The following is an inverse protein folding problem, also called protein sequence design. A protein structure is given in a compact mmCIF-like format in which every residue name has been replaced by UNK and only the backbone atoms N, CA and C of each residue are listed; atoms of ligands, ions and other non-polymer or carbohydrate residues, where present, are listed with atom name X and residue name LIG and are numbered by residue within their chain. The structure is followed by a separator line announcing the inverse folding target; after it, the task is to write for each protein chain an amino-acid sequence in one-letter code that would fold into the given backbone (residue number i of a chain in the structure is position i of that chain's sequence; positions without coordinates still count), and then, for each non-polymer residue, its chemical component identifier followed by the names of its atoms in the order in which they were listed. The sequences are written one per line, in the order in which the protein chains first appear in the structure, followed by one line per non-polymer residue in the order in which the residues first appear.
data_IF_905604919533
#
_entry.id   IF_905604919533
#
_cell.length_a   1.000
_cell.length_b   1.000
_cell.length_c   1.000
_cell.angle_alpha   90.00
_cell.angle_beta   90.00
_cell.angle_gamma   90.00
#
_symmetry.space_group_name_H-M   'P 1'
#
loop_
_entity.id
_entity.type
_entity.pdbx_description
1 polymer ?
#
# COMPACT_ATOMS: atom_id res chain seq x y z
N UNK A 1 -5.88 -20.08 -5.17
CA UNK A 1 -6.89 -19.75 -5.82
C UNK A 1 -7.67 -20.51 -6.37
N UNK A 2 -7.72 -21.78 -6.81
CA UNK A 2 -9.01 -23.05 -6.59
C UNK A 2 -9.81 -23.32 -5.50
N UNK A 3 -8.53 -23.58 -4.73
CA UNK A 3 -9.35 -23.18 -3.04
C UNK A 3 -10.10 -21.77 -2.57
N UNK A 4 -9.55 -20.69 -2.60
CA UNK A 4 -10.12 -19.73 -2.50
C UNK A 4 -11.41 -19.92 -3.39
N UNK A 5 -11.53 -20.03 -4.48
CA UNK A 5 -12.77 -20.16 -5.34
C UNK A 5 -13.80 -21.04 -4.75
N UNK A 6 -13.16 -22.43 -4.36
CA UNK A 6 -14.72 -23.23 -4.05
C UNK A 6 -15.07 -23.01 -2.64
N UNK A 7 -14.13 -22.16 -1.72
CA UNK A 7 -14.57 -21.84 -0.61
C UNK A 7 -15.66 -20.97 -0.58
N UNK A 8 -16.44 -20.24 -1.68
CA UNK A 8 -17.40 -19.38 -2.04
C UNK A 8 -16.90 -17.73 -2.70
N UNK A 9 -15.12 -17.70 -2.28
CA UNK A 9 -15.24 -16.45 -2.85
C UNK A 9 -15.39 -16.06 -4.17
N UNK A 10 -15.99 -14.81 -4.54
CA UNK A 10 -16.22 -14.64 -5.64
C UNK A 10 -15.18 -13.11 -5.96
N UNK A 11 -15.09 -12.99 -7.52
CA UNK A 11 -14.32 -11.66 -7.44
C UNK A 11 -15.57 -10.91 -7.89
N UNK A 12 -15.33 -10.09 -6.94
CA UNK A 12 -16.58 -8.29 -7.04
C UNK A 12 -16.03 -7.26 -7.90
N UNK A 13 -14.98 -6.88 -7.84
CA UNK A 13 -14.06 -5.73 -8.25
C UNK A 13 -13.13 -6.18 -9.35
N UNK A 14 -12.73 -5.11 -10.14
CA UNK A 14 -11.15 -5.27 -10.73
C UNK A 14 -11.20 -3.74 -10.76
N UNK A 15 -9.67 -3.19 -10.83
CA UNK A 15 -9.43 -2.11 -10.68
C UNK A 15 -10.42 -0.97 -10.72
N UNK A 16 -10.86 -0.99 -9.41
CA UNK A 16 -11.84 -0.30 -8.87
C UNK A 16 -11.27 0.97 -8.08
N UNK A 17 -11.68 2.30 -8.45
CA UNK A 17 -11.59 3.33 -8.24
C UNK A 17 -12.10 3.65 -6.80
N UNK A 18 -11.57 4.19 -5.65
CA UNK A 18 -11.48 4.44 -4.41
C UNK A 18 -10.82 5.78 -4.16
N UNK A 19 -12.08 6.57 -3.85
CA UNK A 19 -12.11 8.32 -3.18
C UNK A 19 -12.70 8.22 -1.68
N UNK A 20 -11.91 9.02 -0.87
CA UNK A 20 -12.14 9.22 0.18
C UNK A 20 -11.17 10.20 1.02
N UNK A 21 -11.67 10.51 2.48
CA UNK A 21 -10.19 11.07 3.21
C UNK A 21 -9.71 10.43 4.86
N UNK A 22 -8.62 10.72 4.93
CA UNK A 22 -7.94 9.98 5.83
C UNK A 22 -7.65 10.97 6.58
N UNK A 23 -7.72 11.09 8.01
CA UNK A 23 -7.40 12.54 8.59
C UNK A 23 -7.24 13.76 8.21
N UNK A 24 -8.29 14.15 7.31
CA UNK A 24 -8.71 15.35 6.45
C UNK A 24 -7.30 15.84 5.02
N UNK A 25 -6.92 14.71 4.29
CA UNK A 25 -6.34 14.68 3.78
C UNK A 25 -7.49 13.78 2.42
N UNK A 26 -7.55 13.93 1.46
CA UNK A 26 -8.40 13.41 0.44
C UNK A 26 -7.11 12.53 -0.27
N UNK A 27 -8.05 11.32 -0.80
CA UNK A 27 -7.15 10.24 -1.04
C UNK A 27 -8.00 9.89 -2.59
N UNK A 28 -7.39 9.49 -3.74
CA UNK A 28 -7.60 8.32 -4.59
C UNK A 28 -7.08 7.41 -5.05
N UNK A 29 -6.84 6.25 -5.52
CA UNK A 29 -6.45 5.01 -5.36
C UNK A 29 -7.16 4.23 -6.39
N UNK A 30 -6.80 3.26 -6.98
CA UNK A 30 -7.43 1.76 -7.90
C UNK A 30 -6.69 0.61 -7.10
N UNK A 31 -7.78 0.00 -6.76
CA UNK A 31 -7.42 -1.27 -5.95
C UNK A 31 -7.89 -2.25 -7.28
N UNK A 32 -6.54 -3.19 -7.04
CA UNK A 32 -6.29 -4.21 -8.57
C UNK A 32 -7.49 -5.18 -8.40
N UNK A 33 -7.46 -6.25 -7.21
CA UNK A 33 -9.05 -6.65 -7.01
C UNK A 33 -9.81 -6.51 -5.93
N UNK A 34 -10.89 -7.27 -5.95
CA UNK A 34 -11.17 -7.51 -4.50
C UNK A 34 -12.27 -8.33 -4.74
N UNK A 35 -12.40 -8.78 -4.28
CA UNK A 35 -13.24 -10.61 -3.63
C UNK A 35 -14.28 -10.40 -2.79
N UNK A 36 -14.98 -10.80 -2.76
CA UNK A 36 -16.24 -11.16 -1.74
C UNK A 36 -16.75 -12.23 -1.76
N UNK A 37 -16.93 -13.07 -0.52
CA UNK A 37 -18.36 -14.42 -0.51
C UNK A 37 -19.41 -13.50 0.67
N UNK A 38 -20.26 -14.82 1.20
CA UNK A 38 -20.99 -14.27 2.02
C UNK A 38 -21.03 -13.88 3.70
N UNK A 39 -19.57 -13.12 4.11
CA UNK A 39 -18.92 -13.33 5.28
C UNK A 39 -17.96 -12.08 5.51
N UNK A 40 -17.42 -11.95 4.09
CA UNK A 40 -16.46 -10.46 3.96
C UNK A 40 -16.02 -10.12 2.79
N UNK A 41 -14.80 -8.90 2.36
CA UNK A 41 -14.02 -8.61 1.64
C UNK A 41 -12.42 -8.68 2.01
N UNK A 42 -12.13 -9.33 0.45
CA UNK A 42 -10.81 -9.44 0.25
C UNK A 42 -10.46 -8.86 -0.69
N UNK A 43 -9.42 -7.57 -0.10
CA UNK A 43 -8.86 -6.61 -0.81
C UNK A 43 -7.48 -7.21 -1.89
N UNK A 44 -6.97 -7.35 -2.85
CA UNK A 44 -5.92 -8.03 -3.11
C UNK A 44 -5.23 -6.75 -3.96
N UNK A 45 -3.65 -6.71 -3.74
CA UNK A 45 -2.90 -6.01 -4.48
C UNK A 45 -1.72 -6.95 -5.15
N UNK A 46 -1.71 -6.96 -6.46
CA UNK A 46 -0.87 -7.60 -7.26
C UNK A 46 0.52 -7.05 -7.14
N UNK A 47 1.48 -7.94 -6.80
CA UNK A 47 3.02 -7.71 -7.23
C UNK A 47 3.98 -8.44 -7.81
N UNK A 48 4.20 -8.01 -8.87
CA UNK A 48 5.43 -8.33 -9.81
C UNK A 48 6.75 -8.91 -9.04
N UNK A 49 6.89 -7.81 -8.37
CA UNK A 49 8.25 -8.09 -7.00
C UNK A 49 8.35 -8.92 -5.77
N UNK A 50 9.75 -8.84 -5.21
CA UNK A 50 9.15 -9.26 -4.18
C UNK A 50 8.52 -8.53 -2.75
N UNK A 51 7.88 -8.98 -2.21
CA UNK A 51 7.35 -8.96 -0.89
C UNK A 51 7.73 -8.02 0.19
N UNK A 52 8.88 -7.97 0.20
CA UNK A 52 9.47 -8.05 1.28
C UNK A 52 9.69 -6.78 2.19
N UNK A 53 9.95 -5.60 1.31
CA UNK A 53 9.38 -4.35 1.56
C UNK A 53 8.09 -3.92 1.79
N UNK A 54 7.08 -4.07 0.95
CA UNK A 54 5.31 -3.81 1.39
C UNK A 54 4.73 -4.60 2.13
N UNK A 55 5.30 -5.54 2.70
CA UNK A 55 5.18 -6.80 3.59
C UNK A 55 6.14 -6.70 4.86
N UNK A 56 6.70 -5.78 5.24
CA UNK A 56 7.98 -5.54 6.19
C UNK A 56 7.25 -5.70 7.43
N UNK A 57 8.11 -6.77 8.40
CA UNK A 57 8.26 -7.13 9.30
C UNK A 57 8.51 -6.54 10.73
N UNK A 58 9.73 -6.00 10.15
CA UNK A 58 10.73 -5.11 11.26
C UNK A 58 10.10 -3.77 11.39
N UNK A 59 11.60 -2.42 11.64
CA UNK A 59 11.18 -1.64 12.44
C UNK A 59 9.83 -0.68 11.60
N UNK A 60 8.97 -0.33 12.01
CA UNK A 60 8.15 0.45 11.33
C UNK A 60 8.53 2.15 11.52
N UNK A 61 9.31 2.53 12.03
CA UNK A 61 9.03 4.02 12.18
C UNK A 61 9.60 4.54 10.64
N UNK A 62 10.55 3.41 9.72
CA UNK A 62 10.62 3.53 8.39
C UNK A 62 10.45 2.95 7.03
N UNK A 63 9.21 3.02 7.91
CA UNK A 63 7.73 2.20 6.90
C UNK A 63 7.38 3.61 6.15
N UNK A 64 7.63 2.93 4.77
CA UNK A 64 7.09 3.82 3.24
C UNK A 64 6.47 3.96 2.77
N UNK A 65 5.74 2.31 3.00
CA UNK A 65 4.89 1.79 1.63
C UNK A 65 3.34 1.76 3.29
N UNK A 66 2.55 2.43 2.53
CA UNK A 66 1.39 2.69 3.04
C UNK A 66 -0.43 2.43 2.26
N UNK A 67 0.39 1.62 1.36
CA UNK A 67 -0.99 1.17 -0.29
C UNK A 67 -1.87 0.97 0.95
N UNK A 68 -1.44 -0.27 1.31
CA UNK A 68 -2.68 -1.15 1.60
C UNK A 68 -3.16 -0.81 3.00
N UNK A 69 -2.52 -0.02 4.00
CA UNK A 69 -2.96 0.92 4.67
C UNK A 69 -4.07 2.09 4.53
N UNK A 70 -3.92 2.61 3.23
CA UNK A 70 -4.58 3.44 2.57
C UNK A 70 -6.14 3.31 2.23
N UNK A 71 -5.88 1.75 1.76
CA UNK A 71 -7.21 1.17 0.96
C UNK A 71 -8.25 0.56 2.26
N UNK A 72 -7.06 0.20 3.27
CA UNK A 72 -8.06 -0.34 4.65
C UNK A 72 -9.15 0.87 5.14
N UNK A 73 -7.87 2.22 5.33
CA UNK A 73 -8.99 3.14 6.08
C UNK A 73 -9.75 3.43 4.66
N UNK A 74 -9.87 3.99 3.84
CA UNK A 74 -10.70 4.04 2.46
C UNK A 74 -11.83 2.79 2.83
N UNK A 75 -11.99 1.85 2.53
CA UNK A 75 -12.59 1.00 2.50
C UNK A 75 -13.38 0.12 3.68
N UNK A 76 -12.80 0.43 4.73
CA UNK A 76 -13.27 -0.21 6.35
C UNK A 76 -15.08 0.16 6.85
N UNK A 77 -15.43 1.37 6.44
CA UNK A 77 -16.79 1.78 6.50
C UNK A 77 -17.54 1.22 5.56
N UNK A 78 -17.18 1.00 4.35
CA UNK A 78 -17.91 0.54 2.64
C UNK A 78 -18.25 -1.51 3.08
N UNK A 79 -16.96 -2.10 3.65
CA UNK A 79 -16.94 -3.45 3.94
C UNK A 79 -17.30 -4.06 5.09
N UNK A 80 -17.93 -4.83 5.50
CA UNK A 80 -17.53 -5.84 7.05
C UNK A 80 -16.45 -7.08 7.03
N UNK A 81 -15.65 -7.29 7.43
CA UNK A 81 -14.57 -8.40 7.61
C UNK A 81 -13.96 -7.88 6.62
N UNK A 82 -12.88 -6.65 6.42
CA UNK A 82 -12.34 -6.87 5.52
C UNK A 82 -10.85 -7.35 5.87
N UNK A 83 -10.51 -8.07 4.84
CA UNK A 83 -8.96 -8.73 4.67
C UNK A 83 -8.23 -7.67 4.11
N UNK A 84 -7.08 -8.08 3.83
CA UNK A 84 -5.91 -7.11 2.78
C UNK A 84 -4.64 -8.32 2.32
N UNK A 85 -4.63 -8.54 1.25
CA UNK A 85 -3.33 -9.54 0.75
C UNK A 85 -3.03 -9.10 -0.23
N UNK A 86 -1.48 -9.43 -0.44
CA UNK A 86 -0.33 -9.00 -1.67
C UNK A 86 -0.83 -10.41 -2.23
N UNK A 87 -0.56 -10.53 -3.98
CA UNK A 87 -0.14 -11.61 -4.35
C UNK A 87 1.11 -11.53 -5.36
N UNK A 88 1.90 -12.20 -5.02
CA UNK A 88 2.88 -12.53 -5.66
C UNK A 88 2.51 -13.05 -7.23
N UNK A 89 2.49 -12.66 -8.18
CA UNK A 89 2.29 -13.20 -9.74
C UNK A 89 2.85 -13.75 -9.78
N UNK A 90 4.44 -14.29 -10.43
CA UNK A 90 5.70 -14.84 -10.35
C UNK A 90 5.55 -16.17 -9.32
N UNK A 91 4.60 -16.13 -8.28
CA UNK A 91 4.90 -17.09 -7.34
C UNK A 91 3.83 -18.20 -7.79
N UNK A 92 2.49 -17.25 -7.38
CA UNK A 92 1.39 -17.48 -7.19
C UNK A 92 0.86 -17.63 -5.88
N UNK A 93 1.80 -17.07 -4.85
CA UNK A 93 1.45 -16.69 -3.41
C UNK A 93 0.86 -15.70 -3.03
N UNK A 94 -0.18 -15.69 -2.29
CA UNK A 94 -1.28 -14.87 -1.45
C UNK A 94 -1.16 -14.74 -0.26
N UNK A 95 -0.35 -13.54 0.21
CA UNK A 95 0.28 -13.54 1.56
C UNK A 95 -0.15 -11.93 2.52
N UNK A 96 -1.26 -12.56 3.51
CA UNK A 96 -2.11 -11.03 4.50
C UNK A 96 -1.02 -10.04 4.39
N UNK A 97 -1.58 -9.45 4.81
CA UNK A 97 -1.27 -7.68 5.03
C UNK A 97 -0.44 -8.22 6.37
N UNK A 98 0.57 -8.22 7.20
CA UNK A 98 0.96 -8.31 8.46
C UNK A 98 0.90 -6.79 9.38
N UNK A 99 0.27 -6.99 10.46
CA UNK A 99 0.43 -5.40 11.44
C UNK A 99 -0.39 -4.64 11.04
N UNK A 100 -1.44 -4.31 10.77
CA UNK A 100 -1.90 -3.50 9.65
C UNK A 100 -2.42 -2.59 10.95
N UNK A 101 -2.63 -3.05 12.11
CA UNK A 101 -3.14 -1.70 12.86
C UNK A 101 -2.10 -0.99 12.93
N UNK A 102 -0.46 -1.10 13.61
CA UNK A 102 0.71 -0.74 13.66
C UNK A 102 1.35 0.23 12.54
N UNK A 103 0.78 -0.31 11.39
CA UNK A 103 0.64 0.49 10.24
C UNK A 103 -0.10 1.51 9.80
N UNK A 104 -0.95 1.41 10.45
CA UNK A 104 -2.28 2.20 10.81
C UNK A 104 -1.99 3.77 10.90
N UNK A 105 -1.43 3.25 13.07
CA UNK A 105 -1.05 4.12 13.60
C UNK A 105 -0.06 4.81 13.24
N UNK A 106 0.94 4.69 12.10
CA UNK A 106 2.16 5.24 11.38
C UNK A 106 1.74 5.81 10.47
N UNK A 107 0.80 5.32 9.71
CA UNK A 107 -0.11 6.42 8.58
C UNK A 107 -0.75 7.66 9.31
N UNK A 108 -1.43 7.58 10.64
CA UNK A 108 -2.01 8.73 10.79
C UNK A 108 -0.75 9.70 11.27
N UNK A 109 0.69 9.28 12.22
CA UNK A 109 1.57 10.06 12.62
C UNK A 109 2.03 10.73 10.92
N UNK A 110 2.54 10.15 9.99
CA UNK A 110 2.74 10.79 9.06
C UNK A 110 1.67 11.78 8.26
N UNK A 111 -0.06 11.38 8.14
CA UNK A 111 -0.98 12.40 7.99
C UNK A 111 -0.36 13.56 8.33
N UNK A 112 -0.44 13.54 10.01
CA UNK A 112 -0.09 14.51 11.02
C UNK A 112 1.38 15.39 11.00
N UNK A 113 2.10 14.66 10.68
CA UNK A 113 3.45 15.62 9.79
C UNK A 113 3.18 16.46 8.46
N UNK A 114 2.70 15.51 7.51
CA UNK A 114 2.06 16.21 6.50
C UNK A 114 1.48 17.67 6.46
N UNK A 115 0.22 17.63 7.41
CA UNK A 115 -0.50 18.61 7.60
C UNK A 115 0.24 19.66 8.66
N UNK A 116 1.64 19.55 9.23
CA UNK A 116 1.92 20.43 10.07
C UNK A 116 3.06 20.75 8.88
N UNK A 117 3.33 20.47 7.38
CA UNK A 117 4.48 20.99 6.83
C UNK A 117 3.71 22.06 5.96
N UNK A 118 4.70 22.81 6.50
CA UNK A 118 4.24 24.32 5.13
C UNK A 118 4.82 24.65 4.20
N UNK A 119 5.78 24.41 4.11
CA UNK A 119 6.77 23.71 2.89
C UNK A 119 7.48 22.40 2.76
N UNK A 120 7.35 21.85 1.13
CA UNK A 120 8.16 20.79 0.90
C UNK A 120 9.40 21.21 0.31
N UNK A 121 10.40 20.73 1.15
CA UNK A 121 12.10 20.90 0.88
C UNK A 121 12.38 19.33 0.34
N UNK A 122 12.58 19.42 -1.21
CA UNK A 122 13.46 17.97 -1.48
C UNK A 122 15.17 18.13 -1.06
N UNK A 123 15.22 17.64 -0.40
CA UNK A 123 16.92 17.21 0.23
C UNK A 123 17.18 16.13 -0.34
N UNK A 124 18.75 16.05 -0.49
CA UNK A 124 19.25 14.84 -0.86
C UNK A 124 19.37 13.53 -0.09
N UNK A 125 18.86 12.44 -0.12
CA UNK A 125 18.49 11.60 0.79
C UNK A 125 20.06 11.10 1.06
N UNK A 126 20.57 10.58 2.40
CA UNK A 126 22.06 10.07 2.96
C UNK A 126 22.31 8.44 2.16
N UNK A 127 21.04 8.14 1.99
CA UNK A 127 20.72 6.24 1.71
C UNK A 127 20.72 6.53 0.28
N UNK A 128 22.36 6.04 -0.11
CA UNK A 128 22.54 6.46 -1.96
C UNK A 128 22.13 5.05 -2.61
N UNK A 129 21.73 4.10 -1.93
CA UNK A 129 21.06 2.83 -2.33
C UNK A 129 19.70 3.18 -2.87
N UNK A 130 19.16 4.17 -2.25
CA UNK A 130 17.65 4.92 -2.81
C UNK A 130 17.26 5.49 -4.25
N UNK A 131 19.18 5.83 -4.54
CA UNK A 131 19.34 6.37 -5.76
C UNK A 131 19.74 5.83 -6.93
N UNK A 132 19.56 4.40 -6.77
CA UNK A 132 20.36 3.36 -7.84
C UNK A 132 19.08 3.25 -9.05
N UNK A 133 17.83 3.61 -8.47
CA UNK A 133 16.81 3.79 -8.96
C UNK A 133 15.85 4.85 -9.34
N UNK A 134 16.06 6.08 -9.04
CA UNK A 134 15.41 7.16 -8.82
C UNK A 134 15.50 7.83 -9.63
N UNK A 135 14.11 7.89 -10.33
CA UNK A 135 13.95 8.78 -11.85
C UNK A 135 14.62 10.08 -11.45
N UNK A 136 14.44 10.83 -10.42
CA UNK A 136 14.76 11.97 -10.22
C UNK A 136 16.36 12.30 -9.80
N UNK A 137 17.47 11.43 -10.03
CA UNK A 137 18.81 11.42 -10.06
C UNK A 137 19.28 12.52 -10.62
N UNK A 138 18.88 13.31 -11.64
CA UNK A 138 19.72 13.83 -12.74
C UNK A 138 19.32 15.18 -12.22
N UNK A 139 17.95 15.74 -12.07
CA UNK A 139 17.46 16.80 -11.12
C UNK A 139 18.41 17.17 -9.65
N UNK A 140 18.34 15.74 -8.86
CA UNK A 140 19.21 16.28 -7.51
C UNK A 140 20.52 16.20 -8.06
N UNK A 141 21.36 15.94 -8.91
CA UNK A 141 22.55 16.32 -9.57
C UNK A 141 23.21 14.79 -8.96
N UNK A 142 22.58 14.35 -8.76
CA UNK A 142 23.41 12.72 -8.44
C UNK A 142 23.81 11.93 -9.61
N UNK A 143 22.73 11.97 -10.85
CA UNK A 143 22.79 11.37 -12.17
C UNK A 143 24.20 11.71 -12.94
N UNK A 144 24.80 10.76 -13.68
CA UNK A 144 25.81 11.33 -14.69
C UNK A 144 24.89 11.65 -15.79
N UNK A 145 25.69 12.98 -15.94
CA UNK A 145 24.94 13.26 -17.72
C UNK A 145 25.85 12.45 -18.56
N UNK A 146 24.93 11.87 -19.29
CA UNK A 146 25.41 10.91 -20.89
C UNK A 146 25.90 12.04 -22.10
#
# INVERSE_FOLDING_TARGET
QIHHFRAGWRVAAKEEQIVGSIGGINFKGVVDRIDQDSTGTLVLDYKSGSLKEANKKGDLEKLTDFQMTIYSELLKEKFQNLELAFVEIFKGETTSVIKLEEKTERLYEVIAELKSTDRVVAEKCEELSKCQYCDYTLLCGRGVYL
#
